data_IF_926550159637
#
_entry.id   IF_926550159637
#
_cell.length_a   1.000
_cell.length_b   1.000
_cell.length_c   1.000
_cell.angle_alpha   90.00
_cell.angle_beta   90.00
_cell.angle_gamma   90.00
#
_symmetry.space_group_name_H-M   'P 1'
#
loop_
_entity.id
_entity.type
_entity.pdbx_description
1 polymer ?
#
# COMPACT_ATOMS: atom_id res chain seq x y z
N UNK A 1 13.38 74.54 6.89
CA UNK A 1 12.82 73.56 8.29
C UNK A 1 11.80 72.46 7.49
N UNK A 2 12.26 71.23 6.48
CA UNK A 2 11.49 70.16 6.37
C UNK A 2 11.85 68.51 7.35
N UNK A 3 10.21 68.54 7.82
CA UNK A 3 10.70 67.38 8.32
C UNK A 3 10.63 66.17 7.37
N UNK A 4 11.11 65.39 7.23
CA UNK A 4 11.21 63.95 6.46
C UNK A 4 10.73 62.95 7.55
N UNK A 5 9.68 62.62 6.78
CA UNK A 5 9.01 61.90 7.81
C UNK A 5 9.61 60.51 7.07
N UNK A 6 10.04 59.41 8.21
CA UNK A 6 10.74 57.92 7.94
C UNK A 6 9.31 57.03 8.30
N UNK A 7 9.13 56.32 7.38
CA UNK A 7 7.87 55.27 7.52
C UNK A 7 8.72 53.81 7.97
N UNK A 8 8.68 53.56 8.74
CA UNK A 8 8.89 52.37 9.21
C UNK A 8 8.39 51.11 8.92
N UNK A 9 8.46 50.62 7.99
CA UNK A 9 7.55 49.14 7.19
C UNK A 9 8.22 47.95 8.55
N UNK A 10 7.18 47.55 9.48
CA UNK A 10 6.89 46.54 10.13
C UNK A 10 6.93 45.06 9.48
N UNK A 11 8.10 44.74 8.79
CA UNK A 11 7.74 43.53 8.34
C UNK A 11 7.36 42.20 9.23
N UNK A 12 5.84 41.90 9.53
CA UNK A 12 5.47 40.76 9.92
C UNK A 12 5.84 39.43 9.43
N UNK A 13 7.06 38.87 9.60
CA UNK A 13 7.86 37.71 9.38
C UNK A 13 6.58 36.97 10.24
N UNK A 14 5.23 36.34 9.47
CA UNK A 14 4.99 35.24 10.10
C UNK A 14 5.44 33.63 10.28
N UNK A 15 5.87 34.05 10.94
CA UNK A 15 6.56 32.06 11.57
C UNK A 15 4.95 31.38 11.72
N UNK A 16 5.32 30.14 10.30
CA UNK A 16 4.64 29.21 10.51
C UNK A 16 5.36 28.26 11.17
N UNK A 17 5.21 28.52 12.31
CA UNK A 17 5.36 27.43 13.45
C UNK A 17 4.85 26.38 13.49
N UNK A 18 5.14 25.04 12.90
CA UNK A 18 4.94 23.86 13.02
C UNK A 18 4.69 23.69 14.74
N UNK A 19 3.16 23.51 14.63
CA UNK A 19 2.71 22.92 15.99
C UNK A 19 3.26 21.90 16.31
N UNK A 20 3.81 21.86 16.87
CA UNK A 20 4.51 20.92 17.69
C UNK A 20 3.35 20.19 18.46
N UNK A 21 3.07 19.23 17.72
CA UNK A 21 1.72 18.27 18.92
C UNK A 21 1.85 18.27 20.33
N UNK A 22 1.97 18.49 21.12
CA UNK A 22 2.18 18.42 22.51
C UNK A 22 1.49 17.05 22.85
N UNK A 23 2.09 16.19 23.56
CA UNK A 23 1.52 15.14 24.01
C UNK A 23 0.76 15.34 25.16
N UNK A 24 -0.63 14.52 25.07
CA UNK A 24 -1.88 15.27 26.03
C UNK A 24 -1.55 14.31 27.31
N UNK A 25 -2.04 15.56 28.40
CA UNK A 25 -1.58 15.26 29.42
C UNK A 25 -2.29 14.34 29.90
N UNK A 26 -3.39 13.57 29.45
CA UNK A 26 -4.39 12.47 29.80
C UNK A 26 -3.46 11.41 29.66
N UNK A 27 -2.29 11.34 28.73
CA UNK A 27 -1.23 10.56 28.71
C UNK A 27 -0.87 9.85 29.79
N UNK A 28 -0.56 10.97 30.82
CA UNK A 28 0.13 10.12 32.12
C UNK A 28 -0.21 9.51 33.17
N UNK A 29 -1.65 9.34 32.72
CA UNK A 29 -2.70 8.93 33.52
C UNK A 29 -3.01 7.47 33.55
N UNK A 30 -2.74 6.27 34.28
CA UNK A 30 -3.28 5.42 34.05
C UNK A 30 -4.27 4.64 33.65
N UNK A 31 -5.28 5.65 34.22
CA UNK A 31 -6.70 5.36 33.35
C UNK A 31 -7.09 7.28 33.69
N UNK A 32 -7.99 7.03 33.39
CA UNK A 32 -9.10 8.67 33.27
C UNK A 32 -9.26 9.12 34.77
N UNK A 33 -9.44 9.76 35.59
CA UNK A 33 -9.17 10.38 37.16
C UNK A 33 -10.20 10.97 37.05
N UNK A 34 -10.90 11.71 36.05
CA UNK A 34 -11.87 12.62 35.87
C UNK A 34 -12.84 12.90 35.01
N UNK A 35 -13.93 13.49 34.63
CA UNK A 35 -14.99 13.59 33.61
C UNK A 35 -13.42 14.73 32.91
N UNK A 36 -12.66 15.92 33.15
CA UNK A 36 -12.36 16.48 32.44
C UNK A 36 -11.33 15.63 31.33
N UNK A 37 -10.91 14.43 31.73
CA UNK A 37 -9.81 13.36 31.47
C UNK A 37 -10.64 13.24 29.98
N UNK A 38 -11.52 12.40 30.12
CA UNK A 38 -12.89 11.92 29.35
C UNK A 38 -12.98 13.02 28.33
N UNK A 39 -13.24 14.41 28.60
CA UNK A 39 -13.50 15.00 27.51
C UNK A 39 -12.44 15.33 26.83
N UNK A 40 -11.41 15.45 27.43
CA UNK A 40 -10.32 15.32 26.53
C UNK A 40 -9.69 13.94 25.59
N UNK A 41 -9.64 13.46 25.62
CA UNK A 41 -10.02 11.64 24.64
C UNK A 41 -10.82 12.50 24.21
N UNK A 42 -12.25 12.70 24.07
CA UNK A 42 -13.29 12.90 23.23
C UNK A 42 -12.81 14.07 22.39
N UNK A 43 -12.53 15.04 22.91
CA UNK A 43 -12.10 16.36 22.32
C UNK A 43 -10.92 15.85 20.77
N UNK A 44 -9.68 15.12 21.47
CA UNK A 44 -8.71 15.40 20.39
C UNK A 44 -9.60 14.28 19.67
N UNK A 45 -9.80 13.21 19.85
CA UNK A 45 -10.74 11.92 18.85
C UNK A 45 -11.22 12.93 17.81
N UNK A 46 -12.51 13.70 18.19
CA UNK A 46 -13.21 14.19 17.51
C UNK A 46 -12.52 15.16 16.62
N UNK A 47 -11.89 15.94 17.01
CA UNK A 47 -10.42 16.77 16.26
C UNK A 47 -10.09 16.07 15.27
N UNK A 48 -9.42 14.98 15.17
CA UNK A 48 -8.58 13.99 14.01
C UNK A 48 -9.13 13.82 13.43
N UNK A 49 -10.44 12.88 13.81
CA UNK A 49 -11.19 11.53 13.33
C UNK A 49 -11.22 12.33 11.87
N UNK A 50 -12.09 13.24 11.42
CA UNK A 50 -12.27 13.39 9.84
C UNK A 50 -11.36 13.44 8.81
N UNK A 51 -9.73 14.12 9.33
CA UNK A 51 -9.02 13.86 8.78
C UNK A 51 -8.40 12.30 8.61
N UNK A 52 -8.39 11.82 9.33
CA UNK A 52 -7.91 10.02 9.74
C UNK A 52 -8.70 9.38 9.15
N UNK A 53 -9.89 9.58 8.73
CA UNK A 53 -10.94 8.83 8.05
C UNK A 53 -10.97 9.26 7.03
N UNK A 54 -10.57 10.36 5.91
CA UNK A 54 -10.71 10.77 4.74
C UNK A 54 -9.20 10.11 3.95
N UNK A 55 -8.58 9.90 5.11
CA UNK A 55 -6.40 9.39 4.60
C UNK A 55 -7.00 7.86 4.99
N UNK A 56 -7.75 7.13 5.54
CA UNK A 56 -8.22 5.61 5.85
C UNK A 56 -8.41 5.04 4.29
N UNK A 57 -8.58 4.25 3.94
CA UNK A 57 -9.08 3.70 3.08
C UNK A 57 -9.34 1.86 2.76
N UNK A 58 -10.09 1.46 2.49
CA UNK A 58 -10.22 -0.07 1.95
C UNK A 58 -9.23 -0.47 0.41
N UNK A 59 -8.56 -1.49 0.38
CA UNK A 59 -7.58 -2.21 -0.42
C UNK A 59 -8.74 -3.42 -1.11
N UNK A 60 -9.20 -3.52 -2.00
CA UNK A 60 -9.57 -4.32 -2.50
C UNK A 60 -8.49 -5.47 -3.35
N UNK A 61 -8.01 -6.76 -3.28
CA UNK A 61 -7.15 -7.34 -3.66
C UNK A 61 -8.43 -8.15 -4.45
N UNK A 62 -7.92 -9.35 -5.73
CA UNK A 62 -8.04 -10.58 -5.81
C UNK A 62 -8.58 -11.69 -4.89
N UNK A 63 -9.91 -11.52 -4.72
CA UNK A 63 -10.42 -12.86 -3.31
C UNK A 63 -10.19 -12.04 -1.88
N UNK A 64 -9.64 -10.77 -1.77
CA UNK A 64 -10.16 -10.58 -0.22
C UNK A 64 -10.27 -9.19 -0.34
N UNK A 65 -10.07 -8.38 0.80
CA UNK A 65 -10.14 -6.54 1.12
C UNK A 65 -8.98 -6.68 2.60
N UNK A 66 -8.45 -5.68 2.53
CA UNK A 66 -7.67 -4.82 3.89
C UNK A 66 -8.01 -3.66 3.39
N UNK A 67 -7.30 -3.51 4.67
CA UNK A 67 -7.07 -1.26 4.93
C UNK A 67 -5.92 -1.18 4.15
N UNK A 68 -5.90 0.73 4.44
CA UNK A 68 -4.31 1.51 4.41
C UNK A 68 -5.09 2.44 4.38
N UNK A 69 -3.52 3.43 4.45
CA UNK A 69 -3.34 4.94 4.93
C UNK A 69 -3.09 5.52 3.84
N UNK A 70 -3.30 6.82 3.50
CA UNK A 70 -2.81 7.61 2.36
C UNK A 70 -1.87 8.35 3.46
N UNK A 71 -0.96 8.73 2.54
CA UNK A 71 0.41 9.78 3.64
C UNK A 71 0.92 10.53 2.85
N UNK A 72 0.63 10.79 1.60
CA UNK A 72 0.90 11.71 0.65
C UNK A 72 -0.17 12.26 -0.11
N UNK A 73 0.00 13.80 -0.69
CA UNK A 73 -1.13 14.03 -1.65
C UNK A 73 -0.92 13.58 -2.63
N UNK A 74 -0.15 13.10 -3.21
CA UNK A 74 0.14 12.44 -4.38
C UNK A 74 -0.39 10.86 -4.35
N UNK A 75 -1.13 10.23 -3.44
CA UNK A 75 -1.82 8.85 -3.65
C UNK A 75 -0.59 7.61 -2.98
N UNK A 76 0.31 8.00 -2.08
CA UNK A 76 1.13 7.09 -1.68
C UNK A 76 0.05 6.48 -0.31
N UNK A 77 0.57 5.02 -0.43
CA UNK A 77 -0.91 4.07 0.63
C UNK A 77 0.03 3.26 1.53
N UNK A 78 0.39 3.46 2.89
CA UNK A 78 1.01 2.42 3.68
C UNK A 78 0.18 1.06 3.68
N UNK A 79 0.13 -0.15 4.19
CA UNK A 79 -0.68 -1.12 4.11
C UNK A 79 0.02 -2.51 4.91
N UNK A 80 -0.22 -3.34 4.83
CA UNK A 80 0.08 -4.78 5.37
C UNK A 80 1.20 -5.42 4.16
N UNK A 81 1.88 -6.01 4.18
CA UNK A 81 2.42 -7.03 3.07
C UNK A 81 1.75 -7.84 3.08
N UNK A 82 1.10 -8.77 3.60
CA UNK A 82 -0.09 -10.03 3.38
C UNK A 82 -1.42 -9.24 3.04
N UNK A 83 -1.71 -7.87 3.02
CA UNK A 83 -2.64 -7.25 1.92
C UNK A 83 -2.19 -6.54 0.86
N UNK A 84 -0.96 -6.86 0.52
CA UNK A 84 -0.29 -6.50 -0.90
C UNK A 84 0.18 -7.65 -1.71
N UNK A 85 0.07 -8.77 -0.50
CA UNK A 85 0.41 -10.27 -1.24
C UNK A 85 1.70 -9.75 -2.17
N UNK A 86 2.14 -8.95 -2.65
CA UNK A 86 3.30 -8.97 -3.92
C UNK A 86 3.38 -7.40 -4.62
N UNK A 87 4.62 -6.97 -5.14
CA UNK A 87 4.93 -6.27 -5.10
C UNK A 87 4.61 -6.02 -6.89
N UNK A 88 4.22 -4.86 -8.10
CA UNK A 88 3.76 -4.36 -8.78
C UNK A 88 2.18 -5.35 -9.12
N UNK A 89 1.46 -5.80 -8.17
CA UNK A 89 0.43 -6.09 -8.23
C UNK A 89 -0.75 -4.84 -8.30
N UNK A 90 -1.59 -4.96 -9.34
CA UNK A 90 -3.28 -4.41 -9.60
C UNK A 90 -3.76 -4.27 -8.62
N UNK A 91 -4.54 -3.42 -7.65
CA UNK A 91 -5.25 -3.50 -6.56
C UNK A 91 -6.33 -2.15 -6.86
N UNK A 92 -6.94 -2.42 -6.33
CA UNK A 92 -8.39 -1.00 -6.54
C UNK A 92 -8.48 -0.38 -4.96
N UNK A 93 -8.30 0.64 -4.63
CA UNK A 93 -8.16 1.45 -3.29
C UNK A 93 -9.41 2.20 -3.98
N UNK A 94 -10.48 1.89 -2.70
CA UNK A 94 -11.55 2.73 -2.20
C UNK A 94 -11.81 3.78 -1.05
N UNK A 95 -12.18 4.94 -1.47
CA UNK A 95 -12.05 6.29 -0.40
C UNK A 95 -13.35 6.19 0.49
N UNK A 96 -13.38 6.87 1.44
CA UNK A 96 -14.35 6.56 2.61
C UNK A 96 -15.57 6.93 1.62
N UNK A 97 -15.94 8.04 0.46
CA UNK A 97 -17.24 8.19 -0.10
C UNK A 97 -16.97 7.29 -0.96
N UNK A 98 -16.78 5.82 -0.99
CA UNK A 98 -17.02 5.07 -1.88
C UNK A 98 -16.60 5.08 -3.66
N UNK A 99 -15.35 6.11 -3.24
CA UNK A 99 -14.51 6.18 -4.92
C UNK A 99 -13.84 5.46 -5.17
N UNK A 100 -13.73 4.49 -5.94
CA UNK A 100 -12.47 3.25 -6.45
C UNK A 100 -11.85 4.07 -7.51
N UNK A 101 -10.42 3.30 -6.89
CA UNK A 101 -9.20 3.81 -7.65
C UNK A 101 -8.06 2.99 -8.33
N UNK A 102 -7.88 3.16 -9.29
CA UNK A 102 -6.67 2.23 -9.88
C UNK A 102 -5.22 2.28 -9.04
N UNK A 103 -5.27 1.36 -8.10
CA UNK A 103 -3.58 1.26 -7.84
C UNK A 103 -2.56 0.11 -8.07
N UNK A 104 -1.34 0.75 -7.63
CA UNK A 104 -0.34 -0.93 -7.85
C UNK A 104 0.47 -0.81 -6.51
N UNK A 105 0.61 -2.05 -6.49
CA UNK A 105 1.73 -2.20 -5.45
C UNK A 105 2.70 -1.90 -5.73
N UNK A 106 3.23 -1.25 -4.81
CA UNK A 106 5.11 -0.88 -4.86
C UNK A 106 5.73 -2.05 -3.79
N UNK A 107 6.79 -1.80 -3.05
CA UNK A 107 7.70 -2.23 -2.23
C UNK A 107 7.32 -2.97 -1.17
N UNK A 108 7.69 -3.68 -0.19
CA UNK A 108 7.04 -4.71 0.60
C UNK A 108 8.46 -5.21 1.74
N UNK A 109 8.31 -5.43 2.83
CA UNK A 109 8.94 -5.76 4.18
C UNK A 109 8.60 -7.50 4.30
N UNK A 110 8.56 -8.96 3.51
CA UNK A 110 8.08 -9.32 4.25
C UNK A 110 8.50 -10.09 5.59
N UNK A 111 9.54 -9.95 6.53
CA UNK A 111 9.35 -10.40 7.56
C UNK A 111 8.84 -9.55 8.67
N UNK A 112 7.99 -8.10 8.24
CA UNK A 112 7.37 -7.16 9.09
C UNK A 112 6.91 -6.80 8.53
N UNK A 113 5.91 -7.40 7.66
CA UNK A 113 4.03 -6.95 7.45
C UNK A 113 4.42 -5.71 6.63
N UNK A 114 4.97 -5.21 5.99
CA UNK A 114 4.71 -3.54 5.14
C UNK A 114 4.77 -3.56 4.05
N UNK A 115 4.21 -2.82 3.58
CA UNK A 115 3.77 -2.39 2.56
C UNK A 115 3.26 -1.36 1.66
N UNK A 116 3.99 -0.71 0.47
CA UNK A 116 3.70 0.43 0.19
C UNK A 116 2.99 0.05 -1.18
N UNK A 117 1.46 1.39 -1.54
CA UNK A 117 0.64 0.88 -3.15
C UNK A 117 0.51 2.23 -3.41
N UNK A 118 0.65 2.60 -4.74
CA UNK A 118 0.79 3.21 -5.01
C UNK A 118 -0.75 3.86 -5.82
N UNK A 119 -2.12 4.45 -5.82
CA UNK A 119 -3.14 5.02 -6.90
C UNK A 119 -1.96 6.15 -7.84
N UNK A 120 -2.49 5.05 -8.88
CA UNK A 120 -1.92 5.26 -10.16
C UNK A 120 -2.84 6.67 -11.21
N UNK A 121 -4.01 6.79 -10.93
CA UNK A 121 -4.81 8.14 -11.03
C UNK A 121 -4.26 9.20 -10.78
N UNK A 122 -4.14 10.09 -11.63
CA UNK A 122 -3.72 11.52 -10.83
C UNK A 122 -5.39 12.06 -10.42
N UNK A 123 -4.80 12.65 -9.04
CA UNK A 123 -5.55 13.48 -8.14
C UNK A 123 -4.86 14.00 -7.26
N UNK A 124 -5.26 15.01 -6.14
CA UNK A 124 -4.85 15.21 -4.83
C UNK A 124 -5.62 14.73 -3.71
N UNK A 125 -5.31 13.82 -3.15
CA UNK A 125 -6.37 12.65 -2.03
C UNK A 125 -6.17 13.46 -0.76
N UNK A 126 -6.42 12.87 0.39
CA UNK A 126 -6.77 13.17 1.74
C UNK A 126 -5.54 12.19 1.91
N UNK A 127 -4.67 12.81 2.66
CA UNK A 127 -4.05 12.37 3.48
C UNK A 127 -3.60 12.89 5.21
N UNK A 128 -2.87 11.52 5.74
CA UNK A 128 -2.24 12.13 7.49
C UNK A 128 -0.75 12.02 7.33
N UNK A 129 -0.25 12.89 8.25
CA UNK A 129 1.20 12.45 8.62
C UNK A 129 1.80 11.29 9.34
N UNK A 130 2.83 10.96 9.35
CA UNK A 130 3.14 10.23 10.22
C UNK A 130 3.90 10.43 10.97
N UNK A 131 4.02 10.06 12.68
CA UNK A 131 5.10 10.31 13.58
C UNK A 131 6.80 9.81 12.70
N UNK A 132 7.26 10.62 12.92
CA UNK A 132 8.50 10.18 12.71
C UNK A 132 9.89 10.32 13.87
N UNK A 133 9.21 11.31 14.59
CA UNK A 133 10.32 11.18 15.99
C UNK A 133 10.19 10.32 17.02
N UNK A 134 8.68 9.15 16.70
CA UNK A 134 8.88 8.30 17.97
C UNK A 134 8.20 8.41 19.21
N UNK A 135 7.16 9.57 19.22
CA UNK A 135 6.94 10.94 20.30
C UNK A 135 6.13 9.47 20.90
N UNK A 136 5.89 8.95 20.98
CA UNK A 136 4.40 8.01 21.28
C UNK A 136 5.36 6.85 22.38
N UNK A 137 4.36 6.82 23.42
CA UNK A 137 5.26 5.90 24.65
C UNK A 137 4.15 4.48 25.38
N UNK A 138 4.67 4.10 25.64
CA UNK A 138 3.73 2.83 26.45
C UNK A 138 2.61 3.39 27.59
N UNK A 139 1.61 2.73 27.33
CA UNK A 139 -0.01 3.44 28.03
C UNK A 139 -0.30 4.51 27.23
N UNK A 140 0.05 4.88 26.23
CA UNK A 140 -0.63 6.61 25.22
C UNK A 140 -2.07 5.89 24.71
N UNK A 141 -3.09 6.54 24.90
CA UNK A 141 -4.17 7.09 24.39
C UNK A 141 -3.79 7.14 22.69
N UNK A 142 -4.98 5.48 22.32
CA UNK A 142 -4.95 5.49 20.46
C UNK A 142 -6.33 5.53 20.37
N UNK A 143 -6.53 5.55 18.27
CA UNK A 143 -7.40 5.06 17.79
C UNK A 143 -6.64 4.31 16.97
N UNK A 144 -7.85 3.67 16.50
CA UNK A 144 -7.38 2.64 15.22
C UNK A 144 -8.33 2.66 13.92
N UNK A 145 -8.50 2.67 13.15
CA UNK A 145 -9.60 2.88 11.92
C UNK A 145 -9.11 1.97 10.77
N UNK A 146 -10.22 1.20 10.16
CA UNK A 146 -10.11 0.17 9.48
C UNK A 146 -11.29 -0.48 8.82
N UNK A 147 -11.40 -0.92 7.90
CA UNK A 147 -12.77 -1.20 6.99
C UNK A 147 -12.88 -3.00 7.34
N UNK A 148 -13.48 -3.11 8.56
CA UNK A 148 -13.57 -4.59 8.95
C UNK A 148 -14.46 -4.80 8.20
N UNK A 149 -14.29 -6.61 7.70
CA UNK A 149 -14.84 -7.42 6.76
C UNK A 149 -15.11 -6.42 5.41
N UNK A 150 -14.32 -5.67 4.88
CA UNK A 150 -14.04 -5.24 3.84
C UNK A 150 -15.29 -3.65 3.60
N UNK A 151 -14.78 -3.58 2.27
CA UNK A 151 -15.80 -1.62 2.47
C UNK A 151 -17.42 -2.32 2.45
N UNK A 152 -17.87 -0.70 3.26
CA UNK A 152 -19.13 -1.12 3.46
C UNK A 152 -19.78 0.63 3.91
N UNK A 153 -20.29 0.59 2.68
CA UNK A 153 -20.66 2.44 2.49
C UNK A 153 -21.82 3.35 3.65
N UNK A 154 -22.48 2.27 4.15
CA UNK A 154 -23.21 2.96 5.18
C UNK A 154 -22.40 2.88 6.97
N UNK A 155 -21.59 1.86 6.73
CA UNK A 155 -21.20 1.71 7.60
C UNK A 155 -19.63 2.99 8.34
N UNK A 156 -18.90 2.90 6.69
CA UNK A 156 -17.66 3.33 6.94
C UNK A 156 -16.38 2.64 7.44
N UNK A 157 -15.36 3.36 7.97
CA UNK A 157 -14.11 3.27 8.25
C UNK A 157 -14.67 3.00 10.01
N UNK A 158 -14.62 1.74 10.55
CA UNK A 158 -15.03 1.41 12.02
C UNK A 158 -13.65 2.42 13.24
N UNK A 159 -14.46 2.82 13.75
CA UNK A 159 -13.18 3.69 15.23
C UNK A 159 -13.69 2.80 15.81
N UNK A 160 -11.82 2.71 16.53
CA UNK A 160 -11.82 2.05 17.96
C UNK A 160 -10.54 2.76 19.00
N UNK A 161 -11.19 3.43 20.49
CA UNK A 161 -10.69 4.14 20.83
C UNK A 161 -9.72 2.76 21.98
N UNK A 162 -8.65 3.16 22.45
CA UNK A 162 -7.53 2.29 22.88
C UNK A 162 -6.02 2.64 23.82
N UNK A 163 -5.20 1.87 24.37
CA UNK A 163 -3.79 2.28 24.71
C UNK A 163 -2.91 1.51 24.04
N UNK A 164 -1.45 1.85 24.35
CA UNK A 164 -0.50 1.13 23.77
C UNK A 164 -0.22 0.22 25.16
N UNK A 165 -0.06 -1.09 24.66
CA UNK A 165 -0.13 -2.12 25.97
C UNK A 165 1.28 -2.82 26.02
N UNK A 166 2.29 -2.21 24.64
CA UNK A 166 3.58 -2.86 24.17
C UNK A 166 4.30 -1.77 23.42
N UNK A 167 5.41 -1.70 23.22
CA UNK A 167 6.61 -1.08 22.51
C UNK A 167 7.23 -2.17 22.63
N UNK A 168 7.99 -2.61 21.24
CA UNK A 168 9.29 -3.18 20.97
C UNK A 168 9.55 -2.81 19.47
N UNK A 169 10.78 -2.74 19.19
CA UNK A 169 11.73 -1.94 17.92
C UNK A 169 10.43 -2.47 16.57
N UNK A 170 9.84 -3.44 16.07
CA UNK A 170 9.40 -3.56 15.41
C UNK A 170 8.06 -3.97 15.38
N UNK A 171 7.45 -4.07 16.70
CA UNK A 171 5.89 -4.45 17.01
C UNK A 171 5.15 -3.10 17.98
N UNK A 172 4.15 -2.91 17.80
CA UNK A 172 3.61 -2.39 18.71
C UNK A 172 2.39 -3.14 19.19
N UNK A 173 1.90 -3.09 20.26
CA UNK A 173 0.71 -4.03 20.82
C UNK A 173 -0.45 -2.93 21.01
N UNK A 174 -1.55 -2.97 21.32
CA UNK A 174 -2.46 -2.19 21.64
C UNK A 174 -3.85 -3.02 21.65
N UNK A 175 -4.71 -2.36 22.74
CA UNK A 175 -5.85 -3.23 23.77
C UNK A 175 -7.16 -2.38 22.29
N UNK A 176 -6.88 -2.05 21.56
CA UNK A 176 -8.18 -1.28 20.20
C UNK A 176 -8.30 -2.90 19.49
N UNK A 177 -9.12 -3.76 19.79
CA UNK A 177 -9.30 -4.71 18.97
C UNK A 177 -9.90 -4.71 17.47
N UNK A 178 -8.83 -4.92 16.61
CA UNK A 178 -8.85 -5.19 15.12
C UNK A 178 -9.61 -6.96 14.79
N UNK A 179 -10.31 -6.83 13.45
CA UNK A 179 -10.74 -8.30 13.40
C UNK A 179 -10.42 -8.11 11.58
N UNK A 180 -11.10 -8.96 10.69
CA UNK A 180 -10.74 -9.14 9.32
C UNK A 180 -10.87 -8.40 8.69
N UNK A 181 -10.13 -7.92 7.83
CA UNK A 181 -10.57 -6.51 7.00
C UNK A 181 -9.56 -5.46 7.25
N UNK A 182 -9.14 -5.19 8.72
CA UNK A 182 -8.36 -4.14 9.37
C UNK A 182 -7.23 -3.81 9.11
N UNK A 183 -6.71 -5.37 8.65
CA UNK A 183 -5.49 -5.52 8.62
C UNK A 183 -5.09 -4.05 7.47
N UNK A 184 -3.86 -3.73 7.62
CA UNK A 184 -2.91 -2.59 6.82
C UNK A 184 -3.64 -1.35 6.98
N UNK A 185 -4.82 -1.19 8.12
CA UNK A 185 -5.39 -0.01 8.71
C UNK A 185 -4.61 0.86 10.12
N UNK A 186 -4.75 2.36 9.99
CA UNK A 186 -4.02 2.92 10.90
C UNK A 186 -4.27 2.79 12.37
N UNK A 187 -3.17 3.32 12.75
CA UNK A 187 -3.14 3.02 14.63
C UNK A 187 -2.71 4.61 14.19
N UNK A 188 -3.20 5.93 15.29
CA UNK A 188 -3.25 6.94 15.51
C UNK A 188 -2.74 7.15 17.33
N UNK A 189 -2.20 8.45 17.06
CA UNK A 189 -2.16 8.94 18.76
C UNK A 189 -3.43 10.01 18.54
N UNK A 190 -3.38 10.58 19.69
CA UNK A 190 -4.72 11.36 19.89
C UNK A 190 -4.37 12.80 19.27
N UNK A 191 -3.24 12.94 18.70
CA UNK A 191 -3.37 14.30 17.83
C UNK A 191 -3.56 13.53 16.41
N UNK A 192 -3.52 12.84 16.11
CA UNK A 192 -3.65 12.50 14.94
C UNK A 192 -2.63 11.81 13.78
N UNK A 193 -1.56 11.98 14.45
CA UNK A 193 -0.29 11.59 13.63
C UNK A 193 -0.87 9.90 13.71
N UNK A 194 -0.25 9.04 12.22
CA UNK A 194 0.12 8.34 12.29
C UNK A 194 0.65 7.36 12.83
N UNK A 195 0.95 6.42 13.72
CA UNK A 195 2.42 5.74 14.11
C UNK A 195 2.12 4.61 14.12
N UNK A 196 1.31 3.68 13.65
CA UNK A 196 1.52 2.04 12.72
C UNK A 196 0.29 1.90 12.29
N UNK A 197 1.08 0.40 11.50
CA UNK A 197 -0.29 -0.05 10.49
C UNK A 197 -0.71 -1.34 11.03
N UNK A 198 -2.31 -1.52 11.54
CA UNK A 198 -2.56 -2.98 11.64
C UNK A 198 -1.99 -3.71 10.83
N UNK A 199 -1.50 -5.51 11.44
CA UNK A 199 -1.14 -6.38 10.98
C UNK A 199 -1.61 -7.88 11.33
N UNK A 200 -1.80 -7.99 13.06
CA UNK A 200 -2.28 -8.86 12.60
C UNK A 200 -2.92 -9.25 14.25
N UNK A 201 -4.01 -10.08 14.56
CA UNK A 201 -4.43 -10.37 16.01
C UNK A 201 -3.72 -11.62 16.36
N UNK A 202 -2.98 -11.76 17.62
CA UNK A 202 -2.38 -12.75 18.68
C UNK A 202 -3.37 -14.51 18.79
N UNK A 203 -3.22 -15.32 19.27
CA UNK A 203 -4.35 -16.10 19.57
C UNK A 203 -5.11 -16.14 20.25
N UNK A 204 -5.14 -14.83 21.23
CA UNK A 204 -6.22 -14.39 21.84
C UNK A 204 -6.29 -12.76 21.13
N UNK A 205 -7.75 -13.02 21.31
CA UNK A 205 -8.54 -11.65 20.84
C UNK A 205 -7.94 -10.06 21.21
N UNK A 206 -7.48 -10.19 22.37
CA UNK A 206 -6.76 -8.94 23.24
C UNK A 206 -5.23 -8.66 22.36
N UNK A 207 -4.86 -9.20 21.88
CA UNK A 207 -3.24 -9.12 21.42
C UNK A 207 -3.62 -9.07 20.08
N UNK A 208 -3.49 -7.32 19.70
CA UNK A 208 -3.73 -6.31 18.61
C UNK A 208 -2.20 -5.69 18.51
N UNK A 209 -1.67 -6.92 17.10
CA UNK A 209 -0.35 -6.48 16.94
C UNK A 209 -0.11 -5.23 15.50
N UNK A 210 0.56 -4.08 15.76
CA UNK A 210 0.94 -3.31 14.49
C UNK A 210 2.60 -2.78 14.37
N UNK A 211 2.86 -2.71 13.12
CA UNK A 211 4.02 -2.25 12.70
C UNK A 211 4.11 -1.13 12.63
N UNK A 212 4.95 -0.44 13.08
CA UNK A 212 5.41 0.77 13.29
C UNK A 212 6.38 1.83 12.37
N UNK A 213 5.39 2.84 12.66
CA UNK A 213 6.11 3.91 11.05
C UNK A 213 7.32 3.76 11.04
N UNK A 214 8.26 3.71 11.97
CA UNK A 214 9.71 4.15 11.66
C UNK A 214 9.97 2.28 10.61
N UNK A 215 9.57 1.10 10.99
CA UNK A 215 9.70 -0.06 9.52
C UNK A 215 9.70 1.08 8.16
N UNK A 216 8.85 1.76 8.28
CA UNK A 216 8.55 2.38 6.50
C UNK A 216 9.99 3.20 6.53
N UNK A 217 9.42 3.75 7.48
CA UNK A 217 10.87 4.81 7.24
C UNK A 217 12.00 4.77 7.40
N UNK A 218 12.64 3.54 7.67
CA UNK A 218 13.60 2.57 7.58
C UNK A 218 14.05 1.54 6.07
N UNK A 219 12.90 1.68 5.46
CA UNK A 219 12.67 1.15 4.31
C UNK A 219 12.26 1.82 2.91
N UNK A 220 12.09 3.10 3.46
CA UNK A 220 11.07 3.84 2.57
C UNK A 220 11.40 4.30 0.82
N UNK A 221 12.75 4.30 0.78
CA UNK A 221 13.33 4.44 -0.64
C UNK A 221 13.14 3.13 -1.43
N UNK A 222 13.85 2.19 -0.45
CA UNK A 222 13.56 0.88 -1.56
C UNK A 222 12.39 0.11 -1.60
N UNK A 223 11.20 0.26 -0.73
CA UNK A 223 9.73 0.39 -1.44
C UNK A 223 8.84 1.20 -2.02
N UNK A 224 10.27 2.66 -2.56
CA UNK A 224 9.35 3.25 -3.23
C UNK A 224 9.85 2.85 -4.69
N UNK A 225 10.96 2.30 -4.41
CA UNK A 225 11.63 1.20 -6.15
C UNK A 225 10.86 0.22 -6.00
N UNK A 226 9.47 -0.18 -5.76
CA UNK A 226 9.05 -1.27 -5.55
C UNK A 226 9.86 -2.59 -5.58
N UNK A 227 10.75 -2.28 -4.66
CA UNK A 227 11.33 -3.80 -4.55
C UNK A 227 11.00 -4.61 -3.15
N UNK A 228 11.16 -6.24 -2.92
CA UNK A 228 10.86 -6.92 -2.10
C UNK A 228 11.90 -7.22 -1.02
N UNK A 229 11.57 -6.79 0.07
CA UNK A 229 12.49 -7.02 1.24
C UNK A 229 12.25 -7.70 2.36
N UNK A 230 13.18 -8.66 2.39
CA UNK A 230 13.51 -9.93 3.45
C UNK A 230 13.18 -11.06 2.54
N UNK A 231 12.67 -12.13 3.76
CA UNK A 231 11.68 -13.27 3.91
C UNK A 231 10.97 -13.45 5.27
N UNK A 232 9.63 -13.73 4.88
CA UNK A 232 9.01 -14.22 6.18
C UNK A 232 7.41 -14.42 5.66
N UNK A 233 6.98 -14.81 6.52
CA UNK A 233 5.33 -15.17 6.53
C UNK A 233 4.42 -14.44 5.95
N UNK A 234 4.47 -13.08 5.99
CA UNK A 234 3.70 -12.01 5.00
C UNK A 234 3.34 -11.48 3.84
N UNK A 235 4.37 -12.38 3.01
CA UNK A 235 4.50 -12.23 1.72
C UNK A 235 5.56 -13.25 0.94
N UNK A 236 5.20 -13.75 0.26
CA UNK A 236 6.01 -15.18 -0.53
C UNK A 236 6.91 -14.07 -1.71
N UNK A 237 8.05 -14.61 -1.84
CA UNK A 237 8.98 -13.94 -2.84
C UNK A 237 8.39 -14.76 -4.22
N UNK A 238 8.57 -14.07 -5.08
CA UNK A 238 7.89 -14.38 -6.57
C UNK A 238 9.46 -15.22 -7.20
N UNK A 239 9.21 -16.92 -7.12
CA UNK A 239 9.87 -17.74 -8.19
C UNK A 239 10.02 -17.30 -9.03
N UNK A 240 11.56 -16.91 -9.19
CA UNK A 240 11.67 -17.15 -10.83
C UNK A 240 11.47 -18.19 -11.53
N UNK A 241 11.73 -17.83 -13.17
CA UNK A 241 11.16 -19.34 -13.96
C UNK A 241 9.79 -20.18 -13.75
N UNK A 242 9.28 -19.48 -13.12
CA UNK A 242 7.72 -20.20 -13.14
C UNK A 242 6.69 -19.10 -13.47
N UNK A 243 7.45 -18.49 -14.20
CA UNK A 243 6.24 -17.99 -15.13
C UNK A 243 5.79 -18.35 -16.19
N UNK A 244 4.14 -18.36 -16.82
CA UNK A 244 4.08 -18.91 -17.66
C UNK A 244 3.18 -18.22 -18.76
N UNK A 245 3.41 -18.40 -20.06
CA UNK A 245 2.72 -17.60 -21.05
C UNK A 245 1.76 -18.55 -21.51
N UNK A 246 1.67 -19.61 -21.67
CA UNK A 246 0.46 -20.93 -22.30
C UNK A 246 0.98 -20.76 -23.97
N UNK A 247 1.76 -20.39 -24.25
CA UNK A 247 2.29 -20.72 -25.65
C UNK A 247 2.95 -21.59 -25.89
N UNK A 248 2.95 -22.45 -27.11
CA UNK A 248 3.80 -23.34 -27.92
C UNK A 248 4.35 -22.55 -29.16
N UNK A 249 5.70 -22.10 -29.51
CA UNK A 249 6.18 -22.06 -30.58
C UNK A 249 7.07 -22.66 -31.10
N UNK A 250 7.18 -21.86 -32.67
CA UNK A 250 8.39 -22.52 -33.23
C UNK A 250 8.97 -21.21 -34.58
N UNK A 251 10.42 -21.49 -34.54
CA UNK A 251 10.63 -20.40 -34.86
C UNK A 251 10.49 -20.32 -36.61
N UNK A 252 10.76 -19.19 -36.93
CA UNK A 252 10.60 -18.80 -38.57
C UNK A 252 12.07 -18.39 -39.13
N UNK A 253 11.53 -18.85 -40.45
CA UNK A 253 13.14 -18.21 -41.26
C UNK A 253 12.93 -17.24 -41.29
N UNK A 254 11.95 -16.16 -41.31
CA UNK A 254 12.20 -14.49 -41.16
C UNK A 254 12.52 -13.55 -40.47
N UNK A 255 12.45 -14.56 -38.86
CA UNK A 255 12.48 -13.98 -37.72
C UNK A 255 11.20 -13.92 -36.76
N UNK A 256 11.47 -14.07 -35.87
CA UNK A 256 9.91 -14.26 -35.13
C UNK A 256 9.58 -15.79 -34.89
N UNK A 257 9.13 -16.13 -33.70
CA UNK A 257 8.22 -17.14 -33.44
C UNK A 257 6.63 -17.19 -33.64
N UNK A 258 6.65 -18.55 -34.46
CA UNK A 258 4.88 -18.86 -34.63
C UNK A 258 4.14 -19.75 -34.01
N UNK A 259 3.21 -19.15 -33.17
CA UNK A 259 2.15 -19.59 -32.30
C UNK A 259 1.59 -21.10 -32.94
N UNK A 260 1.97 -21.75 -32.34
CA UNK A 260 1.70 -23.09 -32.61
C UNK A 260 0.34 -23.46 -32.04
N UNK A 261 0.22 -23.51 -31.12
CA UNK A 261 -0.85 -23.71 -29.84
C UNK A 261 -0.63 -22.51 -28.57
N UNK A 262 -2.26 -22.73 -28.63
CA UNK A 262 -2.86 -22.10 -26.96
C UNK A 262 -3.16 -22.66 -26.22
N UNK A 263 -2.32 -22.99 -25.04
CA UNK A 263 -3.16 -23.18 -23.92
C UNK A 263 -4.68 -23.04 -23.44
N UNK A 264 -5.43 -24.26 -23.12
CA UNK A 264 -6.72 -24.14 -22.78
C UNK A 264 -6.64 -23.35 -21.35
N UNK A 265 -7.37 -22.26 -21.20
CA UNK A 265 -7.18 -21.50 -19.47
C UNK A 265 -5.70 -20.33 -19.31
N UNK A 266 -5.04 -20.46 -20.42
CA UNK A 266 -3.55 -19.71 -20.55
C UNK A 266 -3.98 -18.28 -19.80
N UNK A 267 -3.11 -17.76 -19.29
CA UNK A 267 -2.96 -16.36 -19.91
C UNK A 267 -2.92 -15.73 -21.42
N UNK A 268 -2.33 -16.18 -22.23
CA UNK A 268 -2.08 -15.93 -23.31
C UNK A 268 -3.73 -16.37 -23.87
N UNK A 269 -4.46 -17.12 -24.03
CA UNK A 269 -5.55 -17.37 -24.02
C UNK A 269 -6.47 -16.07 -23.84
N UNK A 270 -6.19 -16.07 -22.80
CA UNK A 270 -7.16 -15.02 -21.84
C UNK A 270 -6.84 -13.86 -22.57
N UNK A 271 -5.39 -13.41 -22.98
CA UNK A 271 -5.26 -12.28 -23.64
C UNK A 271 -5.78 -12.24 -25.31
N UNK A 272 -6.19 -12.97 -25.64
CA UNK A 272 -6.68 -13.10 -26.66
C UNK A 272 -5.73 -13.67 -28.31
N UNK A 273 -4.50 -13.95 -27.83
CA UNK A 273 -3.43 -14.42 -28.69
C UNK A 273 -4.27 -15.80 -29.31
N UNK A 274 -4.01 -15.78 -30.46
CA UNK A 274 -4.09 -17.40 -31.38
C UNK A 274 -2.94 -17.84 -31.73
N UNK A 275 -3.59 -19.18 -32.17
CA UNK A 275 -2.53 -19.84 -33.27
C UNK A 275 -2.40 -19.24 -34.59
N UNK A 276 -0.97 -19.46 -35.18
CA UNK A 276 -0.67 -18.94 -36.39
C UNK A 276 -0.39 -16.93 -36.06
N UNK A 277 -1.02 -16.56 -35.00
CA UNK A 277 -0.04 -15.25 -34.76
C UNK A 277 1.60 -15.50 -34.66
N UNK A 278 2.12 -14.32 -34.70
CA UNK A 278 3.71 -14.36 -35.09
C UNK A 278 3.97 -13.30 -33.75
N UNK A 279 5.07 -14.30 -32.70
CA UNK A 279 5.60 -13.79 -31.59
C UNK A 279 6.83 -12.75 -32.09
N UNK A 280 6.99 -11.17 -32.17
CA UNK A 280 8.00 -10.80 -32.62
C UNK A 280 8.98 -10.35 -31.56
N UNK A 281 8.18 -9.74 -30.50
CA UNK A 281 9.29 -9.82 -29.20
C UNK A 281 8.70 -9.69 -28.05
N UNK A 282 9.20 -9.64 -26.63
CA UNK A 282 8.84 -9.87 -25.50
C UNK A 282 9.54 -9.05 -24.94
N UNK A 283 8.61 -7.91 -24.11
CA UNK A 283 9.05 -7.53 -23.06
C UNK A 283 10.12 -5.95 -24.28
N UNK A 284 9.56 -5.72 -25.21
CA UNK A 284 10.60 -5.24 -26.23
C UNK A 284 11.79 -5.85 -26.57
N UNK A 285 12.44 -6.96 -26.08
CA UNK A 285 13.35 -7.53 -26.48
C UNK A 285 12.59 -8.38 -28.11
N UNK A 286 13.50 -8.60 -29.16
CA UNK A 286 13.10 -9.05 -30.21
C UNK A 286 13.95 -10.55 -29.98
N UNK A 287 12.84 -11.39 -30.65
CA UNK A 287 13.13 -13.10 -30.52
C UNK A 287 13.09 -13.38 -31.90
N UNK A 288 13.93 -14.21 -31.70
CA UNK A 288 14.53 -15.49 -33.30
C UNK A 288 14.44 -17.05 -33.12
N UNK A 289 14.41 -16.83 -31.71
CA UNK A 289 14.34 -18.41 -31.43
C UNK A 289 13.64 -18.75 -29.49
N UNK A 290 13.09 -19.92 -29.98
CA UNK A 290 12.47 -20.82 -28.53
C UNK A 290 13.10 -20.59 -27.34
N UNK A 291 14.31 -20.75 -27.47
CA UNK A 291 15.42 -20.69 -26.21
C UNK A 291 15.56 -18.96 -25.89
N UNK A 292 15.50 -18.18 -26.67
CA UNK A 292 15.66 -16.85 -26.40
C UNK A 292 14.35 -16.44 -25.64
N UNK A 293 13.54 -17.09 -25.65
CA UNK A 293 11.86 -16.83 -25.09
C UNK A 293 11.95 -17.61 -23.81
N UNK A 294 12.78 -18.63 -23.93
CA UNK A 294 12.80 -19.36 -23.00
C UNK A 294 13.70 -18.70 -21.60
N UNK A 295 14.43 -17.93 -22.13
CA UNK A 295 15.71 -17.54 -21.13
C UNK A 295 15.31 -15.93 -20.46
N UNK A 296 14.28 -15.21 -21.70
CA UNK A 296 13.79 -14.19 -20.45
C UNK A 296 12.80 -14.84 -19.65
N UNK A 297 11.71 -15.81 -19.96
CA UNK A 297 11.11 -16.62 -19.19
C UNK A 297 11.55 -16.71 -17.86
N UNK A 298 12.66 -17.14 -17.79
CA UNK A 298 13.69 -17.73 -16.57
C UNK A 298 13.80 -16.60 -15.70
N UNK A 299 13.67 -15.88 -15.83
CA UNK A 299 14.37 -14.22 -15.22
C UNK A 299 12.90 -13.80 -14.88
N UNK A 300 11.96 -14.31 -15.01
CA UNK A 300 10.17 -13.78 -14.73
C UNK A 300 9.85 -14.91 -13.54
N UNK A 301 8.89 -14.53 -12.85
CA UNK A 301 8.07 -14.51 -12.11
C UNK A 301 6.25 -14.73 -12.54
N UNK A 302 5.56 -15.87 -11.81
CA UNK A 302 4.21 -15.71 -12.20
C UNK A 302 4.18 -14.16 -11.58
N UNK A 303 2.57 -14.19 -12.14
CA UNK A 303 2.31 -12.72 -11.73
C UNK A 303 3.38 -11.32 -12.48
N UNK A 304 4.05 -11.71 -12.98
CA UNK A 304 4.92 -10.23 -13.75
C UNK A 304 4.41 -10.11 -15.30
N UNK A 305 4.07 -9.06 -15.29
CA UNK A 305 3.20 -8.36 -16.41
C UNK A 305 4.81 -8.56 -17.70
N UNK A 306 3.72 -8.91 -18.76
CA UNK A 306 4.71 -9.17 -20.14
C UNK A 306 3.80 -8.24 -21.45
N UNK A 307 4.99 -7.93 -22.04
CA UNK A 307 4.45 -7.03 -23.41
C UNK A 307 4.43 -8.01 -24.44
N UNK A 308 3.74 -8.65 -25.53
CA UNK A 308 4.43 -9.24 -26.73
C UNK A 308 3.85 -8.27 -27.25
N UNK A 309 4.59 -8.12 -28.41
CA UNK A 309 4.46 -7.38 -29.46
C UNK A 309 4.49 -8.83 -30.85
N UNK A 310 3.39 -8.52 -31.36
CA UNK A 310 3.29 -9.83 -32.77
C UNK A 310 2.47 -8.83 -33.87
N UNK A 311 2.51 -10.33 -34.81
CA UNK A 311 1.94 -9.98 -35.98
C UNK A 311 0.50 -10.86 -35.98
N UNK A 312 -0.31 -10.65 -36.35
CA UNK A 312 -1.94 -10.96 -37.07
C UNK A 312 -2.21 -11.15 -38.09
N UNK A 313 -2.07 -12.42 -39.64
CA UNK A 313 -2.59 -11.49 -40.81
C UNK A 313 -1.99 -10.25 -41.30
N UNK A 314 -0.36 -10.27 -41.22
CA UNK A 314 0.31 -9.17 -41.51
C UNK A 314 0.30 -7.54 -40.67
N UNK A 315 -0.86 -8.00 -39.77
CA UNK A 315 -1.00 -6.40 -38.89
C UNK A 315 -0.47 -6.55 -37.54
N UNK A 316 0.51 -5.38 -36.57
CA UNK A 316 0.64 -5.22 -35.69
C UNK A 316 0.01 -5.21 -34.63
N UNK A 317 -0.30 -6.16 -33.73
CA UNK A 317 -0.50 -6.26 -32.08
C UNK A 317 0.22 -6.09 -31.20
N UNK A 318 -0.25 -5.81 -30.16
CA UNK A 318 0.41 -5.68 -28.77
C UNK A 318 -0.24 -6.04 -27.67
N UNK A 319 -0.28 -7.33 -27.05
CA UNK A 319 -0.75 -7.77 -25.36
C UNK A 319 -0.04 -7.91 -24.24
N UNK A 320 -0.76 -6.67 -23.49
CA UNK A 320 0.09 -6.76 -22.13
C UNK A 320 -0.37 -7.43 -21.01
N UNK A 321 -0.26 -8.15 -20.34
CA UNK A 321 -1.03 -9.31 -19.39
C UNK A 321 0.06 -10.10 -18.52
N UNK A 322 -0.18 -10.20 -17.81
CA UNK A 322 0.46 -11.33 -16.28
C UNK A 322 0.54 -12.65 -16.53
N UNK A 323 1.87 -13.04 -16.51
CA UNK A 323 2.23 -14.01 -16.21
C UNK A 323 1.60 -15.12 -15.43
N UNK A 324 1.19 -16.59 -16.01
CA UNK A 324 0.27 -17.20 -14.98
C UNK A 324 1.83 -17.85 -14.18
N UNK A 325 1.19 -19.04 -13.39
CA UNK A 325 2.16 -20.15 -12.46
C UNK A 325 1.93 -21.49 -13.50
N UNK A 326 3.26 -22.04 -13.43
CA UNK A 326 3.43 -23.19 -14.17
C UNK A 326 2.49 -24.43 -13.22
#
# INVERSE_FOLDING_TARGET
MRYTRIFSLLLLLGSSGMAVNERLVVNDHKAPENRQDLEMIQNAVRASLPKARAATVCIEIKGGSGSGVIVSPDGLVLTAAHVATGVKQKVTVVLEDGTRLKAETLGLVADRDAAMVRITEKGTYPFVEMDRDASTQLGDWVFALGHSGGFDHERGSVVRLGRLVRIADSTFQSDCMVIGGDSGGPLFDLAGNLIAIHSRVGAQMQVNMHVPTAVFIDHWDKMLAAEFIGEGPYAEKPVKGNGFLGLATDARPKGGLSVTKVGHGSPAEAAGIRERDVLLKLNHVSLETREQMQDLLKEMAAGDEVILEMERGGKPKTFTFNLGER
#
